data_IF_154125881103
#
_entry.id   IF_154125881103
#
_cell.length_a   1.000
_cell.length_b   1.000
_cell.length_c   1.000
_cell.angle_alpha   90.00
_cell.angle_beta   90.00
_cell.angle_gamma   90.00
#
_symmetry.space_group_name_H-M   'P 1'
#
loop_
_entity.id
_entity.type
_entity.pdbx_description
1 polymer ?
#
# COMPACT_ATOMS: atom_id res chain seq x y z
N UNK A 1 15.22 7.17 -15.32
CA UNK A 1 14.55 6.49 -14.65
C UNK A 1 13.67 6.51 -13.47
N UNK A 2 12.73 6.20 -13.61
CA UNK A 2 11.63 6.42 -12.22
C UNK A 2 11.04 5.03 -11.38
N UNK A 3 11.12 5.21 -10.05
CA UNK A 3 10.43 3.91 -9.39
C UNK A 3 9.18 3.90 -8.86
N UNK A 4 8.21 3.49 -8.13
CA UNK A 4 6.99 3.54 -7.98
C UNK A 4 6.57 2.26 -7.53
N UNK A 5 5.55 1.13 -7.08
CA UNK A 5 5.02 0.23 -6.81
C UNK A 5 5.19 -1.14 -7.24
N UNK A 6 4.49 -1.01 -8.56
CA UNK A 6 4.70 -1.73 -9.22
C UNK A 6 3.32 -2.30 -10.83
N UNK A 7 3.18 -3.43 -11.66
CA UNK A 7 2.99 -3.58 -12.49
C UNK A 7 1.28 -2.48 -12.73
N UNK A 8 0.73 -3.22 -11.52
CA UNK A 8 -0.71 -2.38 -11.77
C UNK A 8 -0.70 -0.73 -11.62
N UNK A 9 -0.12 -0.25 -10.67
CA UNK A 9 -0.04 1.43 -10.52
C UNK A 9 0.65 2.25 -11.95
N UNK A 10 2.34 0.80 -12.26
CA UNK A 10 3.34 1.69 -13.14
C UNK A 10 2.19 1.68 -14.39
N UNK A 11 1.60 1.20 -14.69
CA UNK A 11 0.53 0.81 -16.23
C UNK A 11 -0.42 1.89 -15.76
N UNK A 12 -0.82 1.94 -14.79
CA UNK A 12 -1.40 3.68 -14.70
C UNK A 12 -1.43 4.97 -14.56
N UNK A 13 0.04 4.86 -14.69
CA UNK A 13 0.87 6.07 -14.33
C UNK A 13 1.65 6.36 -15.74
N UNK A 14 1.62 5.32 -16.79
CA UNK A 14 1.97 5.19 -17.89
C UNK A 14 3.26 5.19 -18.21
N UNK A 15 3.78 4.71 -17.39
CA UNK A 15 5.58 4.95 -17.08
C UNK A 15 6.38 4.04 -18.08
N UNK A 16 5.71 3.20 -18.75
CA UNK A 16 6.34 2.22 -19.70
C UNK A 16 5.97 2.83 -21.42
N UNK A 17 5.06 4.29 -21.69
CA UNK A 17 4.99 5.04 -22.69
C UNK A 17 6.55 5.65 -22.47
N UNK A 18 7.43 6.16 -21.69
CA UNK A 18 8.40 6.98 -21.60
C UNK A 18 9.36 6.15 -21.44
N UNK A 19 9.47 5.42 -20.53
CA UNK A 19 10.71 4.39 -20.23
C UNK A 19 10.32 3.11 -20.19
N UNK A 20 10.85 2.83 -21.36
CA UNK A 20 10.64 1.19 -21.48
C UNK A 20 10.96 -0.23 -21.20
N UNK A 21 12.51 0.44 -20.42
CA UNK A 21 13.07 -0.45 -19.43
C UNK A 21 12.31 -0.72 -18.34
N UNK A 22 11.97 -1.90 -17.36
CA UNK A 22 11.22 -1.80 -16.63
C UNK A 22 12.69 -3.43 -15.59
N UNK A 23 12.98 -2.71 -14.70
CA UNK A 23 14.00 -3.78 -14.02
C UNK A 23 13.37 -4.44 -12.95
N UNK A 24 13.91 -5.17 -12.25
CA UNK A 24 12.87 -6.02 -11.09
C UNK A 24 14.48 -7.03 -10.62
N UNK A 25 14.30 -6.99 -9.02
CA UNK A 25 13.88 -6.76 -8.30
C UNK A 25 13.81 -4.90 -7.71
N UNK A 26 12.87 -4.29 -7.03
CA UNK A 26 13.21 -3.15 -6.44
C UNK A 26 13.77 -3.88 -4.51
N UNK A 27 14.91 -4.17 -5.37
CA UNK A 27 15.54 -4.27 -3.52
C UNK A 27 15.66 -3.63 -2.82
N UNK A 28 15.29 -2.17 -2.59
CA UNK A 28 15.32 -1.41 -1.54
C UNK A 28 13.63 -1.64 -1.10
N UNK A 29 12.56 -1.91 -1.99
CA UNK A 29 11.12 -1.82 -1.22
C UNK A 29 11.09 -3.61 -1.08
N UNK A 30 11.53 -4.46 -0.02
CA UNK A 30 10.86 -5.92 -0.61
C UNK A 30 9.32 -6.20 -0.04
N UNK A 31 8.55 -5.22 0.63
CA UNK A 31 7.91 -5.72 1.28
C UNK A 31 7.13 -3.99 2.18
N UNK A 32 7.14 -2.91 1.18
CA UNK A 32 6.15 -1.50 1.39
C UNK A 32 4.63 -1.98 2.43
N UNK A 33 5.25 -1.50 4.23
CA UNK A 33 4.09 -1.31 4.90
C UNK A 33 3.40 0.04 4.92
N UNK A 34 2.14 0.33 4.79
CA UNK A 34 1.42 1.04 5.02
C UNK A 34 0.97 1.70 5.95
N UNK A 35 1.25 3.07 6.74
CA UNK A 35 0.52 3.34 8.05
C UNK A 35 -0.46 4.32 8.32
N UNK A 36 -1.50 4.22 9.07
CA UNK A 36 -2.32 4.82 9.47
C UNK A 36 -2.31 5.75 10.74
N UNK A 37 -1.42 6.99 10.38
CA UNK A 37 -0.86 7.69 11.71
C UNK A 37 -2.41 8.66 11.86
N UNK A 38 -2.17 8.46 13.23
CA UNK A 38 -3.67 9.21 14.37
C UNK A 38 -2.91 9.92 15.24
N UNK A 39 -3.33 11.39 15.30
CA UNK A 39 -3.19 12.17 16.39
C UNK A 39 -3.21 11.66 17.63
N UNK A 40 -2.02 11.37 18.82
CA UNK A 40 -2.07 10.81 19.85
C UNK A 40 -3.26 11.31 21.08
N UNK A 41 -3.59 12.42 20.97
CA UNK A 41 -4.45 13.19 21.84
C UNK A 41 -5.56 13.14 21.08
N UNK A 42 -6.22 12.81 19.94
CA UNK A 42 -6.97 12.87 19.10
C UNK A 42 -7.95 11.06 19.39
N UNK A 43 -6.98 10.33 19.06
CA UNK A 43 -6.94 8.88 19.83
C UNK A 43 -7.40 8.25 21.37
N UNK A 44 -6.46 9.04 22.30
CA UNK A 44 -6.85 8.89 23.85
C UNK A 44 -8.23 9.56 23.90
N UNK A 45 -8.70 10.11 23.10
CA UNK A 45 -9.93 11.02 23.37
C UNK A 45 -11.17 10.10 23.03
N UNK A 46 -10.76 9.05 21.74
CA UNK A 46 -12.01 8.02 21.71
C UNK A 46 -12.15 7.09 22.86
N UNK A 47 -13.68 6.23 22.61
CA UNK A 47 -14.23 5.78 23.79
C UNK A 47 -14.07 4.48 23.62
N UNK A 48 -12.99 3.36 24.26
CA UNK A 48 -12.43 2.01 24.31
C UNK A 48 -12.82 1.69 22.92
N UNK A 49 -13.94 1.39 22.84
CA UNK A 49 -15.05 0.59 21.43
C UNK A 49 -14.51 1.46 20.51
N UNK A 50 -13.93 2.91 20.32
CA UNK A 50 -13.62 2.59 18.65
C UNK A 50 -12.11 3.32 18.43
N UNK A 51 -11.38 3.31 19.30
CA UNK A 51 -10.17 2.71 19.46
C UNK A 51 -9.95 1.24 19.28
N UNK A 52 -10.95 0.28 19.43
CA UNK A 52 -10.36 -1.18 19.24
C UNK A 52 -11.21 -1.28 17.54
N UNK A 53 -12.43 -0.49 17.36
CA UNK A 53 -12.82 -0.66 15.84
C UNK A 53 -11.60 -0.22 14.70
N UNK A 54 -10.97 1.32 15.08
CA UNK A 54 -10.30 1.78 13.88
C UNK A 54 -9.01 0.56 14.01
N UNK A 55 -7.93 -0.12 15.48
CA UNK A 55 -7.07 -0.89 14.96
C UNK A 55 -7.98 -2.03 14.35
N UNK A 56 -9.12 -2.96 14.63
CA UNK A 56 -9.34 -3.63 13.33
C UNK A 56 -9.12 -3.00 12.01
N UNK A 57 -9.85 -2.02 11.60
CA UNK A 57 -9.99 -1.55 10.38
C UNK A 57 -8.76 -1.35 9.95
N UNK A 58 -7.51 -1.22 10.76
CA UNK A 58 -6.75 -1.42 10.23
C UNK A 58 -5.68 -2.26 9.98
N UNK A 59 -5.78 -3.18 10.65
CA UNK A 59 -5.47 -4.47 9.87
C UNK A 59 -6.28 -4.95 9.12
N UNK A 60 -7.48 -5.38 8.86
CA UNK A 60 -8.19 -5.54 7.70
C UNK A 60 -7.81 -4.96 6.75
N UNK A 61 -7.59 -3.70 6.76
CA UNK A 61 -7.06 -2.91 5.44
C UNK A 61 -5.45 -3.22 5.04
N UNK A 62 -4.54 -3.24 5.96
CA UNK A 62 -3.26 -3.86 5.92
C UNK A 62 -3.23 -5.27 5.25
N UNK A 63 -4.32 -6.29 5.49
CA UNK A 63 -4.13 -7.52 4.73
C UNK A 63 -4.72 -7.33 3.55
N UNK A 64 -6.24 -6.53 3.37
CA UNK A 64 -6.81 -6.09 1.99
C UNK A 64 -5.82 -5.35 0.65
N UNK A 65 -4.89 -4.83 1.16
CA UNK A 65 -4.17 -4.09 0.55
C UNK A 65 -3.12 -4.97 -0.42
N UNK A 66 -2.33 -5.58 0.32
CA UNK A 66 -1.66 -6.62 0.07
C UNK A 66 -2.01 -7.69 -0.86
N UNK A 67 -3.60 -8.24 -0.99
CA UNK A 67 -4.29 -9.24 -1.24
C UNK A 67 -4.63 -8.48 -2.55
N UNK A 68 -4.69 -7.62 -2.34
CA UNK A 68 -5.50 -6.74 -3.90
C UNK A 68 -4.15 -6.63 -4.65
N UNK A 69 -3.07 -6.35 -4.40
CA UNK A 69 -1.44 -6.07 -5.19
C UNK A 69 -1.31 -7.49 -5.94
N UNK A 70 -1.61 -8.53 -4.67
CA UNK A 70 -0.99 -10.32 -5.23
C UNK A 70 -2.20 -10.57 -6.49
N UNK A 71 -3.55 -10.16 -6.11
CA UNK A 71 -4.50 -10.53 -7.26
C UNK A 71 -4.25 -9.78 -8.36
N UNK A 72 -3.78 -8.14 -8.29
CA UNK A 72 -4.21 -7.64 -9.38
C UNK A 72 -2.42 -7.42 -10.31
N UNK A 73 -1.50 -7.49 -9.81
CA UNK A 73 0.14 -7.21 -10.38
C UNK A 73 0.09 -8.26 -11.50
N UNK A 74 -0.29 -9.64 -11.22
CA UNK A 74 -0.28 -11.06 -12.40
C UNK A 74 -1.43 -10.60 -13.44
N UNK A 75 -1.99 -9.74 -13.10
CA UNK A 75 -2.92 -9.77 -14.30
C UNK A 75 -2.68 -8.84 -15.61
N UNK A 76 -2.59 -9.59 -16.63
CA UNK A 76 -2.41 -8.26 -17.65
C UNK A 76 -3.31 -7.45 -18.46
#
# INVERSE_FOLDING_TARGET
AAEWIGPVDDQRLGLVKVAPYYYYPGWWEPGSTLHALVNKQAYEALPPAYQEVLSVACEAANCDIMARYDALNPMR
#
